data_IF_009045008624
#
_entry.id   IF_009045008624
#
_cell.length_a   1.000
_cell.length_b   1.000
_cell.length_c   1.000
_cell.angle_alpha   90.00
_cell.angle_beta   90.00
_cell.angle_gamma   90.00
#
_symmetry.space_group_name_H-M   'P 1'
#
loop_
_entity.id
_entity.type
_entity.pdbx_description
1 polymer ?
#
# COMPACT_ATOMS: atom_id res chain seq x y z
N UNK A 1 6.25 27.97 -40.59
CA UNK A 1 5.47 28.18 -39.39
C UNK A 1 4.10 27.50 -39.38
N UNK A 2 3.90 26.41 -38.96
CA UNK A 2 4.36 25.50 -37.38
C UNK A 2 4.09 24.30 -37.95
N UNK A 3 5.41 24.08 -37.38
CA UNK A 3 5.71 22.22 -37.35
C UNK A 3 5.43 21.98 -35.65
N UNK A 4 4.54 22.45 -34.45
CA UNK A 4 4.76 22.47 -33.45
C UNK A 4 3.31 21.17 -32.91
N UNK A 5 2.42 20.39 -33.58
CA UNK A 5 1.72 19.90 -32.86
C UNK A 5 2.19 17.94 -33.38
N UNK A 6 3.51 17.73 -33.30
CA UNK A 6 3.96 16.14 -33.18
C UNK A 6 5.28 16.33 -32.24
N UNK A 7 4.88 15.44 -31.54
CA UNK A 7 6.06 15.24 -30.38
C UNK A 7 5.59 15.07 -29.14
N UNK A 8 4.18 14.89 -28.56
CA UNK A 8 4.52 14.87 -27.35
C UNK A 8 3.38 13.33 -26.74
N UNK A 9 3.51 12.51 -27.99
CA UNK A 9 3.70 11.27 -27.28
C UNK A 9 4.06 10.43 -26.91
N UNK A 10 3.98 10.70 -25.18
CA UNK A 10 5.12 9.64 -23.83
C UNK A 10 5.08 8.60 -24.17
N UNK A 11 6.58 8.10 -24.12
CA UNK A 11 7.30 6.56 -23.86
C UNK A 11 6.88 6.06 -22.98
N UNK A 12 5.44 5.41 -23.05
CA UNK A 12 5.15 4.24 -22.19
C UNK A 12 4.57 3.35 -22.96
N UNK A 13 5.57 2.46 -23.32
CA UNK A 13 5.06 1.03 -24.04
C UNK A 13 4.62 0.26 -23.02
N UNK A 14 3.20 -0.26 -23.36
CA UNK A 14 2.93 -1.12 -22.60
C UNK A 14 3.52 -2.27 -22.59
N UNK A 15 4.09 -3.01 -21.32
CA UNK A 15 4.73 -4.28 -21.10
C UNK A 15 3.71 -5.07 -20.54
N UNK A 16 3.22 -5.88 -21.20
CA UNK A 16 2.35 -6.76 -20.52
C UNK A 16 2.81 -7.84 -20.00
N UNK A 17 3.04 -7.96 -18.58
CA UNK A 17 3.72 -8.92 -17.62
C UNK A 17 2.64 -10.22 -17.41
N UNK A 18 2.44 -11.05 -18.61
CA UNK A 18 2.00 -12.37 -18.32
C UNK A 18 2.10 -12.93 -16.77
N UNK A 19 3.82 -13.34 -17.12
CA UNK A 19 4.15 -14.05 -15.34
C UNK A 19 5.07 -12.69 -14.54
N UNK A 20 4.69 -12.58 -13.36
CA UNK A 20 5.46 -11.98 -12.44
C UNK A 20 6.83 -12.38 -12.51
N UNK A 21 8.11 -11.59 -12.58
CA UNK A 21 9.06 -12.07 -12.61
C UNK A 21 9.79 -12.90 -11.32
N UNK A 22 10.84 -14.12 -11.65
CA UNK A 22 11.01 -14.66 -10.28
C UNK A 22 11.61 -14.19 -8.50
N UNK A 23 11.97 -13.00 -9.00
CA UNK A 23 12.65 -11.95 -7.89
C UNK A 23 11.25 -11.48 -6.97
N UNK A 24 9.89 -11.39 -7.82
CA UNK A 24 8.78 -11.11 -7.20
C UNK A 24 8.28 -12.13 -6.27
N UNK A 25 8.43 -13.52 -5.94
CA UNK A 25 8.08 -14.33 -5.25
C UNK A 25 9.60 -15.00 -4.34
N UNK A 26 10.35 -14.61 -4.82
CA UNK A 26 11.60 -14.53 -3.60
C UNK A 26 11.55 -13.45 -2.48
N UNK A 27 10.90 -12.08 -2.88
CA UNK A 27 10.81 -11.06 -2.07
C UNK A 27 9.50 -11.10 -1.44
N UNK A 28 8.41 -11.74 -1.90
CA UNK A 28 6.92 -12.12 -1.46
C UNK A 28 7.31 -13.51 -0.45
N UNK A 29 7.93 -14.20 -0.46
CA UNK A 29 8.23 -14.85 0.33
C UNK A 29 9.14 -14.29 1.43
N UNK A 30 10.31 -13.37 1.34
CA UNK A 30 11.22 -12.63 1.99
C UNK A 30 9.49 -11.70 3.04
N UNK A 31 8.92 -10.98 2.81
CA UNK A 31 8.08 -10.80 3.16
C UNK A 31 6.87 -11.51 4.09
N UNK A 32 6.78 -12.54 3.52
CA UNK A 32 6.35 -13.67 4.55
C UNK A 32 7.22 -13.93 5.33
N UNK A 33 8.37 -14.22 5.53
CA UNK A 33 9.30 -14.47 6.06
C UNK A 33 9.36 -13.37 6.93
N UNK A 34 9.35 -12.14 6.83
CA UNK A 34 9.39 -10.63 7.54
C UNK A 34 8.18 -11.13 8.49
N UNK A 35 6.83 -11.24 8.35
CA UNK A 35 5.67 -11.25 8.87
C UNK A 35 5.81 -12.23 9.79
N UNK A 36 6.21 -13.35 9.39
CA UNK A 36 6.42 -14.84 10.45
C UNK A 36 7.91 -14.56 11.86
N UNK A 37 8.41 -14.10 10.88
CA UNK A 37 9.80 -13.52 12.15
C UNK A 37 9.29 -12.75 13.31
N UNK A 38 7.96 -11.50 12.72
CA UNK A 38 7.54 -10.39 13.74
C UNK A 38 6.79 -11.07 14.56
N UNK A 39 5.67 -12.62 13.92
CA UNK A 39 4.65 -13.27 14.67
C UNK A 39 5.55 -13.96 15.58
N UNK A 40 6.80 -14.34 15.57
CA UNK A 40 8.02 -15.57 16.13
C UNK A 40 8.39 -14.13 17.32
N UNK A 41 8.50 -13.82 17.16
CA UNK A 41 9.10 -12.41 18.23
C UNK A 41 7.93 -11.96 19.06
N UNK A 42 6.85 -11.90 18.32
CA UNK A 42 5.71 -11.54 19.42
C UNK A 42 5.67 -12.62 20.16
N UNK A 43 5.98 -14.01 20.05
CA UNK A 43 5.50 -15.18 20.66
C UNK A 43 6.80 -15.73 21.71
N UNK A 44 7.86 -14.87 21.30
CA UNK A 44 9.16 -15.67 21.95
C UNK A 44 9.45 -14.76 23.10
N UNK A 45 9.48 -13.59 23.45
CA UNK A 45 9.49 -12.65 24.41
C UNK A 45 8.44 -11.61 25.51
N UNK A 46 7.28 -12.14 24.79
CA UNK A 46 6.12 -11.41 26.12
C UNK A 46 6.20 -10.10 26.29
N UNK A 47 7.60 -9.73 25.90
CA UNK A 47 7.79 -8.07 25.86
C UNK A 47 7.30 -7.34 24.77
N UNK A 48 6.66 -6.81 24.24
CA UNK A 48 5.74 -5.89 23.26
C UNK A 48 6.57 -4.46 23.25
N UNK A 49 7.38 -4.65 24.28
CA UNK A 49 8.41 -3.26 24.43
C UNK A 49 9.29 -3.16 23.44
N UNK A 50 8.90 -4.06 22.61
CA UNK A 50 10.88 -3.96 22.06
C UNK A 50 10.67 -2.96 20.47
N UNK A 51 11.46 -1.97 20.72
CA UNK A 51 11.72 -1.20 19.40
C UNK A 51 11.96 -1.97 18.03
N UNK A 52 12.55 -3.16 18.19
CA UNK A 52 12.74 -3.86 17.40
C UNK A 52 11.64 -4.04 16.58
N UNK A 53 10.79 -5.02 17.34
CA UNK A 53 9.43 -5.34 16.85
C UNK A 53 8.51 -4.09 16.34
N UNK A 54 8.48 -2.95 17.44
CA UNK A 54 8.27 -2.13 16.19
C UNK A 54 8.40 -1.83 14.74
N UNK A 55 9.70 -1.74 14.84
CA UNK A 55 10.51 -1.90 13.18
C UNK A 55 10.64 -2.61 12.54
N UNK A 56 9.94 -3.92 12.60
CA UNK A 56 9.21 -4.83 12.29
C UNK A 56 8.71 -5.03 11.74
N UNK A 57 7.35 -5.01 12.37
CA UNK A 57 5.96 -4.70 12.48
C UNK A 57 5.60 -3.51 11.22
N UNK A 58 6.34 -2.09 11.84
CA UNK A 58 6.38 -0.91 10.97
C UNK A 58 6.44 -1.31 9.10
N UNK A 59 7.09 -2.22 8.73
CA UNK A 59 7.91 -2.73 7.55
C UNK A 59 6.60 -3.37 6.58
N UNK A 60 6.01 -4.78 6.82
CA UNK A 60 4.46 -5.01 6.06
C UNK A 60 3.27 -3.95 6.42
N UNK A 61 3.41 -2.94 7.76
CA UNK A 61 2.26 -2.34 7.67
C UNK A 61 2.66 -1.03 6.67
N UNK A 62 3.78 -0.46 6.14
CA UNK A 62 4.18 0.77 4.99
C UNK A 62 4.04 0.00 3.83
N UNK A 63 4.09 -0.93 3.68
CA UNK A 63 4.23 -1.29 1.89
C UNK A 63 3.00 -1.16 1.10
N UNK A 64 3.12 -0.99 -0.21
CA UNK A 64 2.22 -0.76 -0.87
C UNK A 64 0.78 -1.53 -0.85
N UNK A 65 1.32 -3.06 -0.46
CA UNK A 65 0.18 -4.30 -0.03
C UNK A 65 -0.22 -4.13 1.21
N UNK A 66 -0.53 -3.20 2.22
CA UNK A 66 -0.65 -3.07 3.72
C UNK A 66 -1.78 -3.71 3.85
N UNK A 67 -2.06 -4.43 5.05
CA UNK A 67 -3.33 -5.22 5.61
C UNK A 67 -3.60 -4.59 6.75
N UNK A 68 -2.21 -4.30 7.43
CA UNK A 68 -2.02 -3.65 9.02
C UNK A 68 -2.03 -2.42 9.24
N UNK A 69 -2.95 -2.12 10.16
CA UNK A 69 -3.14 -1.11 10.71
C UNK A 69 -1.79 -0.37 11.51
N UNK A 70 -1.25 0.54 10.83
CA UNK A 70 0.23 1.16 11.75
C UNK A 70 -0.26 2.22 12.47
N UNK A 71 -0.80 3.12 12.66
CA UNK A 71 -1.35 4.19 13.42
C UNK A 71 -1.68 3.82 14.54
N UNK A 72 -2.89 2.89 15.01
CA UNK A 72 -3.02 2.43 16.46
C UNK A 72 -2.10 1.92 16.85
N UNK A 73 -1.05 1.45 16.57
CA UNK A 73 0.07 0.34 17.30
C UNK A 73 1.23 1.73 17.67
N UNK A 74 1.10 2.39 17.18
CA UNK A 74 2.25 3.44 17.17
C UNK A 74 1.59 4.43 18.38
N UNK A 75 0.28 4.70 18.71
CA UNK A 75 -0.35 5.02 19.44
C UNK A 75 -0.43 4.22 21.05
N UNK A 76 -0.87 3.43 20.45
CA UNK A 76 -0.19 2.19 21.69
C UNK A 76 1.20 1.96 22.24
N UNK A 77 1.81 2.32 21.40
CA UNK A 77 3.02 1.68 21.68
C UNK A 77 3.61 3.44 22.68
N UNK A 78 3.11 4.85 22.27
CA UNK A 78 3.24 5.73 23.67
C UNK A 78 3.26 5.96 24.66
N UNK A 79 2.03 4.68 25.16
CA UNK A 79 1.73 4.56 27.01
C UNK A 79 2.62 4.44 27.43
N UNK A 80 3.85 3.28 26.82
CA UNK A 80 4.82 2.41 27.30
C UNK A 80 6.05 2.83 27.23
N UNK A 81 6.38 3.41 25.76
CA UNK A 81 8.03 3.42 25.33
C UNK A 81 8.28 4.62 25.41
N UNK A 82 9.56 4.65 24.92
CA UNK A 82 9.85 6.32 24.37
C UNK A 82 9.57 6.62 23.80
N UNK A 83 9.17 8.13 23.51
CA UNK A 83 8.40 8.54 22.39
C UNK A 83 9.18 8.92 21.00
N UNK A 84 10.48 8.96 21.04
CA UNK A 84 11.45 9.47 20.19
C UNK A 84 11.87 8.21 19.47
N UNK A 85 12.06 6.87 20.61
CA UNK A 85 12.68 5.86 19.94
C UNK A 85 11.22 5.10 18.88
N UNK A 86 10.52 5.22 19.96
CA UNK A 86 9.44 4.41 18.70
C UNK A 86 9.03 5.11 17.65
N UNK A 87 9.27 6.22 17.89
CA UNK A 87 8.99 7.21 16.16
C UNK A 87 10.19 6.95 15.52
N UNK A 88 11.96 6.65 15.72
CA UNK A 88 12.54 6.33 15.03
C UNK A 88 12.82 4.96 14.13
N UNK A 89 12.66 4.24 14.93
CA UNK A 89 12.24 2.46 15.15
C UNK A 89 10.96 2.47 13.89
N UNK A 90 10.15 2.96 14.00
CA UNK A 90 8.93 3.30 12.71
C UNK A 90 9.55 3.88 11.82
N UNK A 91 10.00 4.50 11.77
CA UNK A 91 10.52 5.10 10.72
C UNK A 91 11.34 4.36 9.66
N UNK A 92 12.69 3.77 10.43
CA UNK A 92 13.24 2.69 10.12
C UNK A 92 12.87 2.06 9.56
N UNK A 93 11.42 0.96 10.11
CA UNK A 93 11.02 -0.19 9.24
C UNK A 93 10.14 0.54 8.05
N UNK A 94 9.96 1.73 7.91
CA UNK A 94 8.55 2.55 7.07
C UNK A 94 9.72 2.95 6.00
N UNK A 95 11.39 3.12 6.25
CA UNK A 95 12.28 3.10 5.32
C UNK A 95 12.02 2.09 4.47
N UNK A 96 12.89 0.90 5.49
CA UNK A 96 12.88 -0.57 4.43
C UNK A 96 11.64 -1.03 3.40
N UNK A 97 10.52 -0.61 4.25
CA UNK A 97 8.91 -0.73 3.30
C UNK A 97 9.36 -0.14 2.40
N UNK A 98 9.67 1.50 2.40
CA UNK A 98 9.76 2.27 0.73
C UNK A 98 10.84 1.59 -0.11
N UNK A 99 12.07 1.56 0.93
CA UNK A 99 12.33 0.75 -0.14
C UNK A 99 12.06 -0.72 -1.17
N UNK A 100 11.84 -1.61 -0.03
CA UNK A 100 11.27 -2.91 -0.34
C UNK A 100 10.04 -2.30 -1.82
N UNK A 101 9.39 -1.45 -1.64
CA UNK A 101 8.12 -0.99 -2.86
C UNK A 101 9.27 -0.43 -4.31
N UNK A 102 9.96 0.37 -3.61
CA UNK A 102 10.76 0.72 -4.53
C UNK A 102 11.53 -0.21 -5.48
N UNK A 103 11.81 -1.22 -4.99
CA UNK A 103 12.93 -2.00 -6.04
C UNK A 103 11.57 -3.75 -6.15
N UNK A 104 10.62 -3.82 -5.90
CA UNK A 104 9.64 -5.12 -6.10
C UNK A 104 8.58 -4.62 -6.06
N UNK A 105 7.44 -3.62 -5.22
CA UNK A 105 6.34 -4.12 -5.35
C UNK A 105 5.22 -3.16 -6.64
N UNK A 106 6.22 -1.92 -6.51
CA UNK A 106 5.29 -0.93 -7.30
C UNK A 106 5.84 -1.34 -9.24
N UNK A 107 7.03 -1.88 -9.47
CA UNK A 107 7.26 -2.32 -10.85
C UNK A 107 6.03 -3.28 -11.24
N UNK A 108 6.05 -4.53 -10.44
CA UNK A 108 4.63 -5.19 -10.46
C UNK A 108 3.50 -5.46 -10.25
N UNK A 109 3.36 -4.42 -9.52
CA UNK A 109 1.89 -4.01 -9.56
C UNK A 109 1.21 -3.00 -10.85
N UNK A 110 0.07 -4.42 -11.53
CA UNK A 110 -0.15 -4.19 -12.81
C UNK A 110 -1.19 -2.85 -12.82
N UNK A 111 -0.52 -2.55 -13.86
CA UNK A 111 -0.93 -0.53 -14.40
C UNK A 111 -2.19 -0.85 -14.63
N UNK A 112 -3.08 -1.94 -15.50
CA UNK A 112 -4.25 -1.90 -15.61
C UNK A 112 -5.16 -1.11 -15.04
N UNK A 113 -5.45 -1.44 -13.50
CA UNK A 113 -6.58 -1.02 -12.71
C UNK A 113 -6.33 0.82 -12.45
N UNK A 114 -4.48 1.08 -12.67
CA UNK A 114 -4.07 2.52 -12.20
C UNK A 114 -5.10 3.17 -12.84
N UNK A 115 -4.54 3.10 -14.36
CA UNK A 115 -5.03 3.54 -15.74
C UNK A 115 -6.34 4.36 -15.65
N UNK A 116 -7.77 3.64 -14.82
CA UNK A 116 -8.70 4.41 -14.45
C UNK A 116 -8.87 5.33 -13.20
N UNK A 117 -7.76 5.47 -12.26
CA UNK A 117 -7.57 6.08 -11.60
C UNK A 117 -7.12 7.76 -11.78
N UNK A 118 -6.16 7.28 -13.01
CA UNK A 118 -5.75 8.74 -14.12
C UNK A 118 -6.91 9.52 -14.65
N UNK A 119 -7.74 9.15 -14.31
CA UNK A 119 -9.25 9.87 -15.40
C UNK A 119 -9.47 10.80 -14.53
N UNK A 120 -9.56 10.76 -12.92
CA UNK A 120 -10.18 11.67 -12.05
C UNK A 120 -9.26 13.02 -11.92
N UNK A 121 -9.79 14.40 -11.77
CA UNK A 121 -9.13 15.30 -11.89
C UNK A 121 -8.37 15.74 -10.72
N UNK A 122 -8.63 15.23 -9.76
CA UNK A 122 -8.05 14.76 -8.40
C UNK A 122 -6.27 14.56 -8.81
N UNK A 123 -6.32 13.43 -9.54
CA UNK A 123 -4.88 12.84 -10.06
C UNK A 123 -4.42 13.38 -11.01
N UNK A 124 -5.19 14.05 -11.72
CA UNK A 124 -4.20 14.79 -12.52
C UNK A 124 -3.55 16.46 -11.91
N UNK A 125 -4.08 17.06 -11.06
CA UNK A 125 -3.65 18.22 -10.12
C UNK A 125 -2.63 17.61 -9.15
N UNK A 126 -2.78 16.65 -8.33
CA UNK A 126 -1.83 16.14 -7.75
C UNK A 126 -0.63 15.82 -8.42
N UNK A 127 -0.45 15.45 -9.58
CA UNK A 127 0.42 14.77 -10.54
C UNK A 127 1.40 15.87 -11.00
N UNK A 128 0.49 17.30 -11.11
CA UNK A 128 1.03 18.53 -11.62
C UNK A 128 2.00 18.89 -10.27
N UNK A 129 1.03 19.13 -9.26
CA UNK A 129 2.04 19.55 -8.34
C UNK A 129 3.37 18.83 -7.65
N UNK A 130 3.31 17.49 -7.89
CA UNK A 130 4.32 16.50 -7.78
C UNK A 130 5.13 16.75 -8.83
N UNK A 131 5.42 16.64 -9.78
CA UNK A 131 6.07 17.11 -10.85
C UNK A 131 7.11 18.18 -10.98
N UNK A 132 6.42 19.51 -10.39
CA UNK A 132 7.18 20.81 -9.49
C UNK A 132 7.71 20.61 -8.77
N UNK A 133 7.36 19.86 -7.75
CA UNK A 133 7.74 20.05 -6.04
C UNK A 133 7.38 18.39 -5.49
N UNK A 134 8.62 17.34 -6.35
CA UNK A 134 8.14 15.72 -5.42
C UNK A 134 8.70 15.42 -4.34
N UNK A 135 9.88 16.44 -3.96
CA UNK A 135 10.25 16.53 -2.34
C UNK A 135 9.21 16.70 -1.44
N UNK A 136 8.62 17.91 -1.67
CA UNK A 136 7.78 19.04 -0.79
C UNK A 136 6.67 17.48 -0.59
N UNK A 137 5.97 17.87 -2.07
CA UNK A 137 4.68 16.52 -1.97
C UNK A 137 5.12 15.87 -1.47
N UNK A 138 6.01 14.40 -1.21
CA UNK A 138 6.23 13.78 -0.83
C UNK A 138 6.32 13.72 1.27
N UNK A 139 6.75 15.16 1.45
CA UNK A 139 7.27 15.10 2.33
C UNK A 139 5.91 15.56 3.21
N UNK A 140 5.01 16.37 2.44
CA UNK A 140 3.48 17.04 2.88
C UNK A 140 2.39 16.31 2.91
N UNK A 141 3.19 14.97 2.15
CA UNK A 141 1.66 13.38 2.12
C UNK A 141 2.20 12.34 3.24
N UNK A 142 3.51 12.99 3.40
CA UNK A 142 3.98 11.87 4.79
C UNK A 142 3.31 11.93 6.01
N UNK A 143 3.58 13.42 5.98
CA UNK A 143 3.00 13.92 7.51
C UNK A 143 1.71 14.08 7.37
N UNK A 144 0.81 14.14 6.26
CA UNK A 144 -1.02 14.39 6.25
C UNK A 144 -1.05 12.57 6.36
N UNK A 145 -2.80 12.68 6.79
CA UNK A 145 -3.07 11.45 6.90
C UNK A 145 -3.38 11.01 5.44
N UNK A 146 -3.20 11.60 4.22
CA UNK A 146 -3.18 11.34 2.83
C UNK A 146 -2.86 10.70 2.25
N UNK A 147 -3.25 9.63 1.33
CA UNK A 147 -3.36 8.42 0.55
C UNK A 147 -1.85 8.53 0.38
N UNK A 148 -0.79 7.94 0.43
CA UNK A 148 0.53 7.76 0.18
C UNK A 148 1.01 7.12 -1.09
N UNK A 149 -0.18 6.22 -1.35
CA UNK A 149 0.01 5.10 -2.33
C UNK A 149 0.31 5.94 -4.38
N UNK A 150 -0.88 6.99 -4.03
CA UNK A 150 -0.89 7.22 -5.88
C UNK A 150 0.81 8.07 -5.66
N UNK A 151 1.55 8.91 -4.80
CA UNK A 151 2.78 9.72 -4.88
C UNK A 151 3.72 8.77 -5.04
N UNK A 152 3.91 7.17 -4.51
CA UNK A 152 4.66 6.03 -4.31
C UNK A 152 4.56 6.13 -6.18
N UNK A 153 3.52 5.78 -6.16
CA UNK A 153 3.35 5.20 -8.16
C UNK A 153 4.43 6.61 -8.92
N UNK A 154 3.94 7.59 -8.91
CA UNK A 154 4.52 8.88 -9.45
C UNK A 154 5.69 8.53 -9.61
N UNK A 155 6.39 8.81 -8.15
CA UNK A 155 7.85 8.39 -7.92
C UNK A 155 8.51 6.99 -9.17
N UNK A 156 7.89 6.03 -9.21
CA UNK A 156 8.14 5.21 -9.84
C UNK A 156 8.30 5.37 -11.20
N UNK A 157 7.04 5.81 -11.94
CA UNK A 157 7.04 6.68 -13.32
C UNK A 157 7.95 7.35 -13.98
N UNK A 158 8.28 8.26 -12.92
CA UNK A 158 9.89 8.92 -12.94
C UNK A 158 11.16 8.94 -12.81
N UNK A 159 11.53 7.61 -12.63
CA UNK A 159 12.55 7.17 -12.10
C UNK A 159 12.97 7.61 -10.78
N UNK A 160 12.45 8.84 -10.20
CA UNK A 160 12.87 9.37 -8.67
C UNK A 160 13.74 8.77 -8.15
N UNK A 161 15.04 9.40 -7.42
CA UNK A 161 15.86 8.96 -6.52
C UNK A 161 15.51 8.38 -5.43
N UNK A 162 16.00 7.09 -5.11
CA UNK A 162 16.04 6.20 -3.91
C UNK A 162 16.26 7.39 -2.80
N UNK A 163 17.29 7.73 -2.92
CA UNK A 163 17.65 8.03 -1.71
C UNK A 163 17.04 9.78 -1.01
N UNK A 164 16.27 10.31 -2.00
CA UNK A 164 15.49 11.14 -1.91
C UNK A 164 14.26 11.30 -1.96
N UNK A 165 13.22 9.86 -2.19
CA UNK A 165 12.27 9.35 -1.55
C UNK A 165 12.50 8.81 -0.58
N UNK A 166 13.37 7.94 0.36
CA UNK A 166 13.24 7.64 1.55
C UNK A 166 13.49 9.27 2.49
N UNK A 167 14.42 9.70 2.21
CA UNK A 167 14.62 10.77 3.22
C UNK A 167 13.54 11.61 3.10
N UNK A 168 12.78 12.28 2.06
CA UNK A 168 11.32 12.88 1.66
C UNK A 168 10.33 11.76 2.52
N UNK A 169 10.63 10.52 2.95
CA UNK A 169 9.82 9.22 4.02
C UNK A 169 9.62 9.73 5.30
N UNK A 170 11.41 9.42 5.36
CA UNK A 170 11.94 9.79 6.97
C UNK A 170 11.40 10.96 7.78
N UNK A 171 11.60 12.47 6.40
CA UNK A 171 11.06 14.10 7.20
C UNK A 171 9.52 14.06 7.11
N UNK A 172 8.92 13.14 6.43
CA UNK A 172 7.39 13.54 6.57
C UNK A 172 6.65 12.44 7.95
N UNK A 173 7.25 11.61 8.00
CA UNK A 173 6.82 10.27 8.54
C UNK A 173 7.20 10.60 9.61
N UNK A 174 8.72 10.34 10.06
CA UNK A 174 9.12 10.69 11.46
C UNK A 174 8.24 11.79 12.91
N UNK A 175 8.07 13.09 12.11
CA UNK A 175 7.08 14.02 12.97
C UNK A 175 6.27 13.46 13.41
N UNK A 176 5.17 13.16 12.20
CA UNK A 176 3.81 12.29 12.57
C UNK A 176 3.42 11.34 13.61
N UNK A 177 5.02 9.96 13.41
CA UNK A 177 5.11 9.70 14.61
C UNK A 177 5.25 9.71 15.88
N UNK A 178 6.25 10.85 15.99
CA UNK A 178 6.26 11.65 17.10
C UNK A 178 4.93 11.92 17.72
N UNK A 179 4.22 12.51 16.84
CA UNK A 179 2.86 13.21 17.04
C UNK A 179 1.88 12.08 18.24
N UNK A 180 1.63 11.10 16.94
CA UNK A 180 0.98 9.63 17.40
C UNK A 180 0.98 8.88 18.41
N UNK A 181 3.03 9.16 18.43
CA UNK A 181 3.18 8.47 20.12
C UNK A 181 2.86 9.38 21.44
N UNK A 182 3.55 10.26 20.75
CA UNK A 182 2.77 11.82 21.75
C UNK A 182 1.56 11.58 22.09
N UNK A 183 0.52 11.31 21.36
CA UNK A 183 -1.07 11.17 21.50
C UNK A 183 -1.28 10.12 22.94
N UNK A 184 -0.67 9.12 22.34
CA UNK A 184 -0.54 7.48 23.25
C UNK A 184 -0.21 8.25 24.37
N UNK A 185 1.03 8.91 24.93
CA UNK A 185 1.57 9.17 25.85
C UNK A 185 0.61 9.89 27.05
N UNK A 186 0.30 10.83 26.41
CA UNK A 186 -0.49 12.23 26.97
C UNK A 186 -1.86 11.74 27.21
N UNK A 187 -2.90 11.12 26.13
CA UNK A 187 -3.85 11.03 26.44
C UNK A 187 -4.21 9.28 26.90
N UNK A 188 -3.29 8.42 27.38
CA UNK A 188 -3.73 7.29 27.66
C UNK A 188 -4.91 6.50 27.22
N UNK A 189 -5.11 6.64 25.54
CA UNK A 189 -6.46 6.43 24.74
C UNK A 189 -6.92 4.88 25.39
N UNK A 190 -7.27 3.99 26.03
CA UNK A 190 -8.25 2.85 26.46
C UNK A 190 -7.41 1.97 25.15
N UNK A 191 -7.25 0.96 25.23
CA UNK A 191 -6.92 -0.40 23.95
C UNK A 191 -7.68 -0.80 23.78
N UNK A 192 -9.05 -0.96 24.02
CA UNK A 192 -10.48 -0.95 23.75
C UNK A 192 -11.08 -0.03 22.60
N UNK A 193 -10.43 1.30 22.55
CA UNK A 193 -10.49 2.11 21.43
C UNK A 193 -9.57 2.04 20.34
N UNK A 194 -8.64 1.42 20.36
CA UNK A 194 -7.59 1.05 19.50
C UNK A 194 -8.28 -0.02 18.65
N UNK A 195 -8.57 -0.86 19.70
CA UNK A 195 -9.18 -2.17 18.74
C UNK A 195 -10.59 -1.78 18.19
N UNK A 196 -11.28 -1.27 18.64
CA UNK A 196 -12.68 -0.74 18.06
C UNK A 196 -12.14 0.22 16.30
N UNK A 197 -11.27 1.38 16.60
CA UNK A 197 -11.26 1.80 15.48
C UNK A 197 -10.38 0.76 14.35
N UNK A 198 -9.83 0.00 14.74
CA UNK A 198 -8.90 -1.18 13.82
C UNK A 198 -10.12 -2.01 13.09
N UNK A 199 -11.15 -2.93 14.09
CA UNK A 199 -12.28 -3.28 13.81
C UNK A 199 -13.52 -2.06 12.87
N UNK A 200 -13.43 -1.26 13.11
CA UNK A 200 -14.54 -0.02 12.35
C UNK A 200 -13.77 0.26 10.93
N UNK A 201 -12.12 0.18 10.60
CA UNK A 201 -11.77 0.15 9.44
C UNK A 201 -12.10 -0.94 8.90
N UNK A 202 -11.73 -2.26 9.32
CA UNK A 202 -12.25 -3.38 8.65
C UNK A 202 -13.25 -3.17 8.06
N UNK A 203 -14.44 -3.02 8.64
CA UNK A 203 -15.71 -3.05 8.75
C UNK A 203 -16.00 -2.46 7.37
N UNK A 204 -15.39 -1.41 7.47
CA UNK A 204 -15.64 -0.13 6.22
C UNK A 204 -15.09 -0.71 4.99
N UNK A 205 -13.86 -1.49 4.88
CA UNK A 205 -12.96 -2.07 3.78
C UNK A 205 -14.50 -3.35 3.55
N UNK A 206 -14.45 -4.01 4.25
CA UNK A 206 -15.39 -5.17 4.15
C UNK A 206 -16.57 -4.88 3.40
N UNK A 207 -17.68 -3.95 4.08
CA UNK A 207 -19.03 -3.30 3.65
C UNK A 207 -18.86 -2.96 2.06
N UNK A 208 -17.42 -2.47 1.96
CA UNK A 208 -17.27 -1.67 0.48
C UNK A 208 -17.04 -3.05 -0.85
N UNK A 209 -16.02 -4.03 0.00
CA UNK A 209 -15.54 -4.75 -1.02
C UNK A 209 -16.22 -6.40 -1.35
N UNK A 210 -17.33 -6.33 -0.57
CA UNK A 210 -18.14 -8.01 -0.32
C UNK A 210 -19.23 -7.75 -1.67
N UNK A 211 -19.76 -6.64 -2.23
CA UNK A 211 -20.53 -6.28 -3.20
C UNK A 211 -20.11 -6.39 -4.37
N UNK A 212 -18.72 -5.96 -4.40
CA UNK A 212 -17.84 -6.03 -5.85
C UNK A 212 -17.09 -7.12 -5.89
N UNK A 213 -16.93 -8.25 -5.22
CA UNK A 213 -16.46 -9.64 -4.93
C UNK A 213 -18.00 -10.52 -5.65
N UNK A 214 -18.69 -10.36 -4.64
CA UNK A 214 -20.38 -10.88 -4.40
C UNK A 214 -20.78 -11.05 -6.18
N UNK A 215 -20.63 -9.65 -7.17
CA UNK A 215 -21.39 -9.19 -8.70
C UNK A 215 -19.91 -9.84 -8.85
N UNK A 216 -18.57 -10.14 -9.22
CA UNK A 216 -18.01 -10.77 -10.34
C UNK A 216 -17.76 -12.36 -9.95
N UNK A 217 -18.12 -12.78 -8.80
CA UNK A 217 -18.30 -14.69 -8.38
C UNK A 217 -19.78 -14.63 -9.16
N UNK A 218 -20.81 -14.06 -9.18
CA UNK A 218 -22.25 -14.19 -9.85
C UNK A 218 -21.90 -13.95 -11.23
N UNK A 219 -20.88 -13.01 -12.02
CA UNK A 219 -20.79 -13.11 -13.09
C UNK A 219 -20.03 -14.26 -13.80
N UNK A 220 -18.88 -14.58 -12.77
CA UNK A 220 -18.20 -15.90 -13.15
C UNK A 220 -19.41 -17.23 -13.13
N UNK A 221 -20.34 -17.37 -11.78
CA UNK A 221 -20.76 -18.27 -12.28
C UNK A 221 -22.12 -18.42 -13.04
N UNK A 222 -22.48 -17.25 -13.83
CA UNK A 222 -23.57 -16.93 -14.46
C UNK A 222 -22.55 -17.42 -16.52
N UNK A 223 -21.48 -16.76 -16.29
CA UNK A 223 -20.61 -17.45 -17.41
C UNK A 223 -20.70 -19.03 -17.51
N UNK A 224 -20.47 -19.64 -16.21
CA UNK A 224 -20.22 -21.18 -16.38
C UNK A 224 -21.36 -21.45 -16.65
N UNK A 225 -22.54 -21.30 -16.57
CA UNK A 225 -23.43 -21.88 -16.24
C UNK A 225 -24.50 -21.47 -18.21
N UNK A 226 -24.22 -20.50 -18.85
CA UNK A 226 -24.09 -20.16 -19.82
C UNK A 226 -23.56 -20.78 -21.15
N UNK A 227 -22.25 -21.23 -20.63
CA UNK A 227 -21.36 -21.88 -21.67
C UNK A 227 -21.64 -23.46 -21.41
N UNK A 228 -22.60 -23.92 -19.98
CA UNK A 228 -22.98 -25.62 -20.09
C UNK A 228 -24.10 -24.99 -20.90
N UNK A 229 -25.09 -24.39 -21.31
CA UNK A 229 -26.53 -24.55 -21.29
C UNK A 229 -26.20 -24.68 -23.05
N UNK A 230 -25.12 -23.46 -23.66
CA UNK A 230 -24.72 -23.75 -24.63
C UNK A 230 -23.92 -24.89 -25.23
N UNK A 231 -24.05 -26.07 -24.52
CA UNK A 231 -22.91 -27.23 -25.03
C UNK A 231 -24.39 -28.42 -24.86
N UNK A 232 -25.16 -28.08 -23.92
CA UNK A 232 -26.72 -28.83 -24.51
C UNK A 232 -27.18 -28.58 -25.31
N UNK A 233 -27.46 -27.76 -25.61
CA UNK A 233 -28.15 -26.93 -26.85
C UNK A 233 -27.41 -27.68 -28.29
N UNK A 234 -26.14 -27.46 -28.27
CA UNK A 234 -25.58 -28.14 -29.51
C UNK A 234 -25.86 -29.69 -29.53
N UNK A 235 -25.43 -30.33 -28.53
CA UNK A 235 -25.80 -31.99 -28.61
C UNK A 235 -26.91 -32.31 -28.78
N UNK A 236 -28.20 -31.23 -28.85
CA UNK A 236 -29.42 -31.71 -29.40
C UNK A 236 -29.56 -31.31 -30.56
N UNK A 237 -29.03 -30.48 -31.03
CA UNK A 237 -29.83 -29.99 -32.86
C UNK A 237 -28.80 -30.70 -33.40
N UNK A 238 -28.08 -31.63 -33.41
CA UNK A 238 -26.87 -32.53 -34.13
C UNK A 238 -26.92 -34.22 -34.78
N UNK A 239 -28.83 -34.27 -34.34
CA UNK A 239 -28.87 -35.53 -35.01
C UNK A 239 -30.39 -35.11 -35.80
N UNK A 240 -30.49 -34.39 -36.78
CA UNK A 240 -31.32 -34.55 -37.81
C UNK A 240 -30.47 -34.18 -39.12
#
# INVERSE_FOLDING_TARGET
MNESTAAAEAPFAETEYERLPPRVWVLGGVMVFIGLVTFVLMNIDGHTEGYLYLAFYSIPSNTAISVFPHEPVLIWYGKFADLWLSAAAATVGTAVAGWLDHRVFVPVLNYSKIIEYKRNRFYRKSTDIFMRFPFATLVVTGLTPIPFWPFKFLCFSIHYPLWRYLTALATGRFPRYVLLAWIGAEFGIPTWILILSVVVIFALYAVKGIPAVRRRWQERRRAKLRDRGEIYRVSEGGSE
#
